data_IF_153791745698
#
_entry.id   IF_153791745698
#
_cell.length_a   1.000
_cell.length_b   1.000
_cell.length_c   1.000
_cell.angle_alpha   90.00
_cell.angle_beta   90.00
_cell.angle_gamma   90.00
#
_symmetry.space_group_name_H-M   'P 1'
#
loop_
_entity.id
_entity.type
_entity.pdbx_description
1 polymer ?
#
# COMPACT_ATOMS: atom_id res chain seq x y z
N UNK A 1 15.34 3.02 15.48
CA UNK A 1 15.02 4.25 15.95
C UNK A 1 15.26 5.06 14.55
N UNK A 2 16.08 5.34 13.83
CA UNK A 2 17.22 6.38 12.61
C UNK A 2 16.01 7.07 12.11
N UNK A 3 14.46 6.97 11.92
CA UNK A 3 13.54 7.14 10.71
C UNK A 3 12.55 7.67 11.38
N UNK A 4 12.14 7.49 12.63
CA UNK A 4 10.68 8.26 13.03
C UNK A 4 11.10 9.73 13.17
N UNK A 5 11.88 10.30 13.29
CA UNK A 5 12.02 11.99 12.92
C UNK A 5 11.94 12.17 11.39
N UNK A 6 12.31 11.15 10.48
CA UNK A 6 11.76 11.67 8.77
C UNK A 6 10.53 11.33 8.92
N UNK A 7 10.02 10.36 9.10
CA UNK A 7 8.37 10.26 8.92
C UNK A 7 7.90 11.08 9.09
N UNK A 8 8.33 11.69 10.76
CA UNK A 8 7.32 13.04 11.42
C UNK A 8 7.59 14.19 10.53
N UNK A 9 8.90 14.53 9.93
CA UNK A 9 8.88 15.57 9.29
C UNK A 9 7.82 15.46 7.45
N UNK A 10 8.20 14.37 6.96
CA UNK A 10 6.96 13.93 5.82
C UNK A 10 5.71 13.93 5.98
N UNK A 11 5.45 13.23 7.18
CA UNK A 11 4.09 13.86 7.37
C UNK A 11 3.20 15.00 8.18
N UNK A 12 4.29 15.96 8.66
CA UNK A 12 4.23 17.32 8.97
C UNK A 12 3.87 18.11 7.43
N UNK A 13 5.11 17.71 6.75
CA UNK A 13 5.06 18.56 5.03
C UNK A 13 3.79 18.20 4.79
N UNK A 14 3.37 17.33 4.71
CA UNK A 14 2.07 16.33 3.73
C UNK A 14 0.55 17.11 4.15
N UNK A 15 0.56 17.24 5.81
CA UNK A 15 -0.80 17.85 6.50
C UNK A 15 -0.50 19.16 6.21
N UNK A 16 0.48 19.81 6.05
CA UNK A 16 0.94 21.55 5.90
C UNK A 16 0.58 21.41 3.97
N UNK A 17 1.07 21.21 3.55
CA UNK A 17 0.55 21.25 1.68
C UNK A 17 -1.03 20.61 1.80
N UNK A 18 -1.53 20.12 2.30
CA UNK A 18 -2.73 19.68 2.32
C UNK A 18 -3.63 20.63 2.68
N UNK A 19 -3.63 21.12 4.16
CA UNK A 19 -3.99 21.75 4.74
C UNK A 19 -4.09 23.60 3.64
N UNK A 20 -2.79 23.88 3.40
CA UNK A 20 -2.58 25.35 2.22
C UNK A 20 -3.41 24.86 1.17
N UNK A 21 -3.49 24.19 0.28
CA UNK A 21 -3.91 23.97 -0.68
C UNK A 21 -5.82 24.00 -0.66
N UNK A 22 -6.61 24.00 0.28
CA UNK A 22 -7.37 23.86 1.18
C UNK A 22 -8.40 22.54 0.99
N UNK A 23 -7.74 21.29 1.23
CA UNK A 23 -7.61 19.79 1.41
C UNK A 23 -8.35 19.04 0.30
N UNK A 24 -7.94 19.55 -1.06
CA UNK A 24 -8.17 18.60 -2.24
C UNK A 24 -7.94 16.92 -2.32
N UNK A 25 -8.42 16.22 -1.58
CA UNK A 25 -8.39 14.77 -2.26
C UNK A 25 -6.96 14.68 -3.06
N UNK A 26 -6.96 15.24 -4.02
CA UNK A 26 -5.46 14.94 -4.86
C UNK A 26 -4.20 14.72 -4.39
N UNK A 27 -3.57 15.44 -3.36
CA UNK A 27 -2.75 15.91 -2.49
C UNK A 27 -1.89 14.65 -1.92
N UNK A 28 -3.54 14.09 -1.20
CA UNK A 28 -3.50 12.60 -0.84
C UNK A 28 -3.24 11.45 -1.88
N UNK A 29 -3.72 11.21 -2.61
CA UNK A 29 -3.53 10.75 -3.90
C UNK A 29 -1.80 10.95 -4.63
N UNK A 30 -1.43 11.97 -4.89
CA UNK A 30 -0.22 11.69 -5.35
C UNK A 30 1.19 11.35 -4.39
N UNK A 31 0.76 11.86 -3.84
CA UNK A 31 1.25 11.26 -2.31
C UNK A 31 1.28 10.06 -1.87
N UNK A 32 0.33 9.23 -1.63
CA UNK A 32 -0.13 7.51 -1.30
C UNK A 32 0.33 7.20 -2.93
N UNK A 33 0.57 7.64 -3.87
CA UNK A 33 0.78 6.71 -5.22
C UNK A 33 2.16 6.93 -5.71
N UNK A 34 2.90 8.04 -4.91
CA UNK A 34 4.47 7.89 -4.84
C UNK A 34 4.80 7.11 -3.86
N UNK A 35 4.38 7.23 -2.73
CA UNK A 35 4.76 6.31 -1.89
C UNK A 35 4.75 4.66 -2.18
N UNK A 36 3.28 4.15 -2.29
CA UNK A 36 3.37 2.80 -2.49
C UNK A 36 4.24 2.39 -4.14
N UNK A 37 4.21 3.38 -5.22
CA UNK A 37 4.66 2.87 -6.42
C UNK A 37 6.49 3.28 -6.08
N UNK A 38 7.17 3.99 -5.21
CA UNK A 38 8.46 3.50 -4.36
C UNK A 38 8.62 2.17 -3.90
N UNK A 39 8.01 1.82 -3.06
CA UNK A 39 7.96 0.48 -2.44
C UNK A 39 7.31 -0.64 -3.36
N UNK A 40 6.86 -0.13 -4.02
CA UNK A 40 6.39 -1.61 -5.32
C UNK A 40 7.76 -1.39 -6.09
N UNK A 41 8.20 -0.62 -6.51
CA UNK A 41 10.25 -0.85 -7.16
C UNK A 41 11.02 -1.07 -5.89
N UNK A 42 11.04 -0.85 -4.80
CA UNK A 42 12.63 -1.56 -4.04
C UNK A 42 11.85 -3.04 -3.69
N UNK A 43 10.50 -3.60 -3.33
CA UNK A 43 10.13 -4.58 -3.21
C UNK A 43 10.32 -5.48 -4.14
N UNK A 44 9.92 -5.11 -5.41
CA UNK A 44 10.27 -5.71 -6.64
C UNK A 44 11.86 -6.48 -6.75
N UNK A 45 12.68 -5.34 -6.91
CA UNK A 45 13.95 -5.16 -7.28
C UNK A 45 14.60 -6.00 -6.19
N UNK A 46 13.90 -6.20 -4.72
CA UNK A 46 14.38 -6.85 -3.81
C UNK A 46 14.08 -8.73 -4.25
N UNK A 47 12.81 -8.81 -4.15
CA UNK A 47 12.24 -10.20 -5.07
C UNK A 47 13.32 -10.82 -6.70
N UNK A 48 13.12 -9.82 -7.01
CA UNK A 48 13.91 -10.44 -8.31
C UNK A 48 15.76 -10.47 -8.18
N UNK A 49 16.24 -9.63 -7.36
CA UNK A 49 17.74 -9.50 -7.00
C UNK A 49 17.90 -11.29 -5.90
N UNK A 50 16.51 -11.42 -5.66
CA UNK A 50 16.51 -12.55 -4.00
C UNK A 50 17.11 -12.30 -2.91
N UNK A 51 17.21 -10.68 -2.63
CA UNK A 51 18.06 -10.08 -1.49
C UNK A 51 17.36 -10.36 -0.15
N UNK A 52 15.38 -10.41 -0.50
CA UNK A 52 14.87 -10.53 0.57
C UNK A 52 13.68 -11.92 0.58
N UNK A 53 13.33 -12.49 1.41
CA UNK A 53 12.71 -13.73 1.67
C UNK A 53 11.55 -12.91 1.87
N UNK A 54 10.12 -12.95 0.88
CA UNK A 54 9.23 -12.42 1.21
C UNK A 54 8.89 -11.35 0.39
N UNK A 55 10.11 -10.79 -0.26
CA UNK A 55 9.93 -9.49 -0.50
C UNK A 55 8.58 -9.62 -1.63
N UNK A 56 8.59 -10.47 -2.86
CA UNK A 56 7.72 -10.73 -3.83
C UNK A 56 5.78 -10.82 -3.17
N UNK A 57 5.90 -11.24 -2.19
CA UNK A 57 4.59 -11.47 -1.13
C UNK A 57 4.27 -10.05 -0.98
N UNK A 58 4.83 -9.46 -0.37
CA UNK A 58 4.99 -7.54 -0.16
C UNK A 58 4.47 -6.55 -1.09
N UNK A 59 5.63 -6.91 -2.51
CA UNK A 59 5.27 -6.28 -3.59
C UNK A 59 3.64 -6.33 -4.11
N UNK A 60 3.06 -8.10 -4.39
CA UNK A 60 1.69 -8.29 -4.58
C UNK A 60 0.95 -7.75 -3.71
N UNK A 61 1.10 -7.56 -2.46
CA UNK A 61 0.18 -7.04 -1.54
C UNK A 61 0.11 -5.36 -1.89
N UNK A 62 1.44 -4.84 -2.09
CA UNK A 62 1.14 -3.46 -2.34
C UNK A 62 0.25 -2.90 -3.80
N UNK A 63 0.60 -4.30 -4.79
CA UNK A 63 -0.03 -4.41 -6.12
C UNK A 63 -1.25 -4.25 -6.06
N UNK A 64 -1.53 -5.11 -4.82
CA UNK A 64 -3.38 -5.24 -4.75
C UNK A 64 -3.97 -3.94 -3.86
N UNK A 65 -3.17 -3.04 -3.32
CA UNK A 65 -3.86 -2.18 -2.78
C UNK A 65 -3.83 -1.08 -3.77
N UNK A 66 -2.91 -0.68 -4.57
CA UNK A 66 -3.22 0.29 -6.24
C UNK A 66 -4.46 -0.49 -6.89
N UNK A 67 -4.63 -1.87 -7.04
CA UNK A 67 -5.55 -2.43 -7.80
C UNK A 67 -6.94 -1.88 -6.70
N UNK A 68 -7.01 -1.94 -6.03
CA UNK A 68 -8.07 -1.86 -4.62
C UNK A 68 -8.38 -0.45 -4.48
N UNK A 69 -7.13 0.47 -5.05
CA UNK A 69 -7.43 2.05 -4.67
C UNK A 69 -8.33 2.12 -6.36
N UNK A 70 -7.82 1.29 -7.36
CA UNK A 70 -8.56 1.63 -8.83
C UNK A 70 -9.81 1.24 -8.84
N UNK A 71 -10.01 0.36 -7.99
CA UNK A 71 -11.51 -0.17 -7.86
C UNK A 71 -12.26 0.96 -7.19
N UNK A 72 -11.75 1.36 -6.28
CA UNK A 72 -12.74 2.37 -5.31
C UNK A 72 -12.91 3.69 -6.30
N UNK A 73 -11.93 3.71 -7.02
CA UNK A 73 -12.37 4.70 -8.01
C UNK A 73 -12.93 4.85 -8.97
N UNK A 74 -13.60 3.42 -9.34
CA UNK A 74 -14.57 2.95 -10.18
C UNK A 74 -15.96 3.17 -10.23
N UNK A 75 -16.88 2.30 -11.03
CA UNK A 75 -18.10 1.87 -10.52
C UNK A 75 -17.83 0.25 -10.42
N UNK A 76 -17.14 -0.41 -10.69
CA UNK A 76 -17.16 -2.01 -10.53
C UNK A 76 -18.06 -2.15 -9.05
N UNK A 77 -19.05 -3.62 -9.04
CA UNK A 77 -19.87 -3.88 -8.27
C UNK A 77 -19.52 -5.75 -8.33
N UNK A 78 -19.63 -6.18 -7.57
CA UNK A 78 -19.65 -7.88 -7.13
C UNK A 78 -20.92 -8.09 -6.23
N UNK A 79 -21.56 -8.84 -6.97
CA UNK A 79 -22.85 -9.55 -6.29
C UNK A 79 -21.98 -11.14 -6.55
N UNK A 80 -21.99 -11.35 -4.93
CA UNK A 80 -21.66 -12.98 -4.26
C UNK A 80 -23.02 -13.51 -3.52
N UNK A 81 -22.86 -13.55 -2.32
CA UNK A 81 -24.13 -13.64 -1.79
C UNK A 81 -24.88 -12.15 -0.76
N UNK A 82 -24.15 -11.02 -0.91
CA UNK A 82 -24.91 -9.89 -0.56
C UNK A 82 -24.20 -9.36 -2.04
N UNK A 83 -24.63 -7.78 -2.26
CA UNK A 83 -24.01 -7.26 -3.10
C UNK A 83 -23.32 -6.42 -2.43
N UNK A 84 -21.76 -6.08 -3.46
CA UNK A 84 -21.30 -5.01 -2.98
C UNK A 84 -20.57 -4.17 -3.86
N UNK A 85 -20.79 -2.72 -3.42
CA UNK A 85 -20.33 -1.57 -4.57
C UNK A 85 -18.75 -1.58 -4.65
N UNK A 86 -18.35 -0.70 -5.37
CA UNK A 86 -16.82 -0.08 -5.65
C UNK A 86 -16.42 0.24 -3.87
N UNK A 87 -16.89 0.77 -3.15
CA UNK A 87 -16.52 0.32 -1.23
C UNK A 87 -16.28 -1.32 -1.16
N UNK A 88 -17.22 -1.66 -1.08
CA UNK A 88 -17.45 -3.08 -0.70
C UNK A 88 -16.23 -3.97 -1.42
N UNK A 89 -15.96 -3.95 -2.89
CA UNK A 89 -15.19 -4.33 -3.17
C UNK A 89 -13.47 -4.00 -2.91
N UNK A 90 -13.52 -2.68 -2.97
CA UNK A 90 -12.27 -2.47 -2.24
C UNK A 90 -11.89 -2.74 -1.16
N UNK A 91 -12.97 -3.10 0.21
CA UNK A 91 -12.82 -3.46 0.98
C UNK A 91 -12.01 -5.18 1.02
N UNK A 92 -13.03 -6.10 0.40
CA UNK A 92 -12.49 -6.93 -0.10
C UNK A 92 -10.92 -7.37 -0.69
N UNK A 93 -10.55 -6.21 -1.68
CA UNK A 93 -9.43 -6.72 -2.15
C UNK A 93 -7.92 -6.13 -0.84
N UNK A 94 -8.32 -5.25 -0.12
CA UNK A 94 -7.66 -4.27 1.26
C UNK A 94 -7.51 -5.52 1.98
N UNK A 95 -8.47 -6.56 2.45
CA UNK A 95 -8.47 -7.38 3.46
C UNK A 95 -7.65 -8.65 2.58
N UNK A 96 -7.69 -8.91 1.87
CA UNK A 96 -6.37 -9.91 1.07
C UNK A 96 -4.52 -9.70 1.57
N UNK A 97 -5.06 -8.15 0.72
CA UNK A 97 -3.89 -7.25 0.57
C UNK A 97 -3.08 -7.09 1.67
N UNK A 98 -3.79 -6.73 2.84
CA UNK A 98 -3.51 -6.57 4.28
C UNK A 98 -2.75 -8.28 5.09
N UNK A 99 -3.25 -8.95 4.85
CA UNK A 99 -3.42 -10.27 5.07
C UNK A 99 -1.77 -10.57 4.25
N UNK A 100 -2.01 -10.95 2.95
CA UNK A 100 -0.36 -10.87 2.05
C UNK A 100 0.54 -10.38 2.70
N UNK A 101 0.32 -8.69 2.74
CA UNK A 101 1.45 -7.78 4.07
C UNK A 101 1.91 -8.59 4.95
N UNK A 102 1.14 -8.51 6.08
CA UNK A 102 1.34 -9.32 7.46
C UNK A 102 2.28 -10.83 6.71
N UNK A 103 2.07 -11.70 6.23
CA UNK A 103 2.65 -12.96 5.54
C UNK A 103 3.85 -12.74 4.99
N UNK A 104 3.86 -12.00 4.18
CA UNK A 104 5.26 -11.36 3.72
C UNK A 104 6.10 -10.67 4.41
N UNK A 105 5.92 -9.63 5.46
CA UNK A 105 6.83 -9.08 6.10
C UNK A 105 7.34 -10.36 7.56
N UNK A 106 6.02 -11.28 7.85
CA UNK A 106 6.53 -12.62 8.62
C UNK A 106 7.66 -13.23 8.02
N UNK A 107 7.44 -13.63 6.58
CA UNK A 107 8.75 -14.50 5.85
C UNK A 107 10.13 -13.42 6.34
N UNK A 108 10.21 -12.28 5.69
CA UNK A 108 11.61 -11.24 5.76
C UNK A 108 12.16 -11.17 6.75
N UNK A 109 11.35 -11.36 8.25
CA UNK A 109 11.81 -11.22 9.49
C UNK A 109 12.28 -12.52 9.77
N UNK A 110 11.90 -14.01 9.47
CA UNK A 110 12.18 -15.20 9.95
C UNK A 110 13.79 -15.34 9.31
N UNK A 111 14.05 -15.00 8.04
CA UNK A 111 14.87 -15.11 7.12
C UNK A 111 16.48 -14.23 8.37
N UNK A 112 15.49 -12.95 8.55
CA UNK A 112 16.55 -12.11 9.25
C UNK A 112 17.20 -12.77 10.62
N UNK A 113 16.98 -13.96 10.93
CA UNK A 113 17.13 -14.67 12.33
C UNK A 113 18.29 -15.98 12.33
N UNK A 114 18.43 -15.97 11.04
CA UNK A 114 19.21 -17.60 10.46
C UNK A 114 20.37 -16.89 9.87
#
# INVERSE_FOLDING_TARGET
MRLVPWGLGVSAAFFGLTALLGGPFIVFIVYAAAVLLSALAIYTFLAASHRLQGAAVVALAILLNLAAAAVQASNVSLHLLIPFDHNGVFHLVQILSTALLGWGLHLGMGSART
#
